data_IF_342370157903
#
_entry.id   IF_342370157903
#
_cell.length_a   1.000
_cell.length_b   1.000
_cell.length_c   1.000
_cell.angle_alpha   90.00
_cell.angle_beta   90.00
_cell.angle_gamma   90.00
#
_symmetry.space_group_name_H-M   'P 1'
#
loop_
_entity.id
_entity.type
_entity.pdbx_description
1 polymer ?
#
# COMPACT_ATOMS: atom_id res chain seq x y z
N UNK A 1 -8.62 7.19 -17.35
CA UNK A 1 -8.75 6.60 -15.97
C UNK A 1 -7.56 6.66 -15.67
N UNK A 2 -7.38 7.02 -13.98
CA UNK A 2 -6.22 6.69 -13.61
C UNK A 2 -6.51 6.15 -12.25
N UNK A 3 -4.90 5.00 -12.00
CA UNK A 3 -5.73 4.57 -10.50
C UNK A 3 -4.33 4.49 -10.02
N UNK A 4 -4.29 4.51 -8.26
CA UNK A 4 -3.27 4.99 -7.41
C UNK A 4 -3.15 3.93 -6.57
N UNK A 5 -2.55 3.45 -5.98
CA UNK A 5 -2.14 2.04 -5.28
C UNK A 5 -1.23 2.78 -3.91
N UNK A 6 -1.53 2.04 -2.52
CA UNK A 6 -0.26 2.53 -1.71
C UNK A 6 -0.52 0.98 -0.85
N UNK A 7 1.02 0.76 -1.19
CA UNK A 7 1.40 -0.65 -0.68
C UNK A 7 1.80 -1.10 0.59
N UNK A 8 1.97 -1.44 1.37
CA UNK A 8 3.14 -2.00 2.35
C UNK A 8 4.34 -3.12 1.88
N UNK A 9 5.18 -2.27 1.55
CA UNK A 9 6.43 -2.96 1.32
C UNK A 9 7.30 -4.60 2.07
N UNK A 10 6.36 -4.30 3.45
CA UNK A 10 6.82 -5.50 4.03
C UNK A 10 6.32 -6.92 3.91
N UNK A 11 4.67 -6.69 3.90
CA UNK A 11 3.54 -7.90 3.16
C UNK A 11 3.65 -7.64 2.13
N UNK A 12 3.81 -6.55 1.02
CA UNK A 12 3.80 -6.41 -0.08
C UNK A 12 1.93 -6.54 -0.28
N UNK A 13 1.13 -6.06 0.70
CA UNK A 13 -0.15 -6.02 0.92
C UNK A 13 -0.53 -4.51 -0.32
N UNK A 14 -1.94 -4.46 -0.41
CA UNK A 14 -2.66 -3.28 -0.96
C UNK A 14 -3.67 -2.85 -0.11
N UNK A 15 -3.05 -1.44 0.71
CA UNK A 15 -3.52 -1.18 1.70
C UNK A 15 -4.87 -0.31 1.55
N UNK A 16 -4.36 0.85 0.62
CA UNK A 16 -5.16 1.55 -0.36
C UNK A 16 -5.24 1.42 -1.87
N UNK A 17 -6.60 2.28 -2.60
CA UNK A 17 -6.31 2.10 -3.85
C UNK A 17 -7.40 3.31 -4.94
N UNK A 18 -7.48 3.97 -5.29
CA UNK A 18 -8.57 4.53 -6.13
C UNK A 18 -8.68 4.99 -7.48
N UNK A 19 -9.41 4.49 -8.03
CA UNK A 19 -9.73 4.84 -9.76
C UNK A 19 -10.31 6.30 -10.00
N UNK A 20 -9.94 7.00 -10.38
CA UNK A 20 -10.14 8.68 -11.26
C UNK A 20 -10.21 8.39 -12.46
N UNK A 21 -10.88 9.37 -12.86
CA UNK A 21 -11.49 9.80 -14.43
C UNK A 21 -9.83 10.77 -14.52
N UNK A 22 -9.62 11.43 -13.86
CA UNK A 22 -8.58 12.62 -13.78
C UNK A 22 -7.20 12.40 -13.39
N UNK A 23 -6.24 13.23 -13.09
CA UNK A 23 -5.25 12.82 -12.94
C UNK A 23 -4.66 14.31 -11.73
N UNK A 24 -5.78 14.54 -10.53
CA UNK A 24 -5.80 15.48 -9.60
C UNK A 24 -5.21 15.09 -8.33
N UNK A 25 -4.54 15.83 -7.24
CA UNK A 25 -3.62 14.80 -6.20
C UNK A 25 -4.68 14.29 -5.01
N UNK A 26 -6.30 15.00 -5.09
CA UNK A 26 -6.99 14.24 -4.41
C UNK A 26 -7.10 12.81 -4.72
N UNK A 27 -7.04 11.81 -5.31
CA UNK A 27 -7.36 10.85 -5.69
C UNK A 27 -6.56 9.73 -4.91
N UNK A 28 -5.13 10.28 -4.59
CA UNK A 28 -4.02 10.04 -4.46
C UNK A 28 -3.92 9.69 -3.16
N UNK A 29 -4.11 10.82 -2.38
CA UNK A 29 -4.96 11.54 -0.67
C UNK A 29 -6.20 10.13 -0.81
N UNK A 30 -7.55 10.28 -1.42
CA UNK A 30 -7.83 8.88 -1.13
C UNK A 30 -7.79 7.76 -1.00
N UNK A 31 -6.34 7.06 -1.56
CA UNK A 31 -5.81 5.93 -1.76
C UNK A 31 -4.67 5.80 -0.23
N UNK A 32 -4.21 7.01 0.15
CA UNK A 32 -3.75 7.11 1.25
C UNK A 32 -4.42 6.96 3.08
N UNK A 33 -5.94 7.34 2.75
CA UNK A 33 -6.55 7.50 3.70
C UNK A 33 -7.53 6.26 3.99
N UNK A 34 -7.78 5.26 2.66
CA UNK A 34 -7.70 4.04 2.99
C UNK A 34 -6.41 3.16 3.48
N UNK A 35 -5.46 3.52 3.22
CA UNK A 35 -4.44 2.55 3.74
C UNK A 35 -3.94 3.58 5.22
N UNK A 36 -4.52 4.25 5.66
CA UNK A 36 -3.87 4.92 7.08
C UNK A 36 -5.27 4.54 8.37
N UNK A 37 -6.75 4.21 7.64
CA UNK A 37 -7.63 3.44 8.06
C UNK A 37 -7.32 1.76 8.58
N UNK A 38 -6.62 1.47 6.96
CA UNK A 38 -5.99 -0.15 7.56
C UNK A 38 -5.09 -0.60 8.68
N UNK A 39 -4.17 0.42 8.53
CA UNK A 39 -2.73 0.63 9.19
C UNK A 39 -3.00 0.83 10.56
N UNK A 40 -4.22 2.15 11.16
CA UNK A 40 -3.89 2.45 12.25
C UNK A 40 -3.19 3.04 13.42
N UNK A 41 -2.34 3.64 12.50
CA UNK A 41 -0.87 3.67 13.04
C UNK A 41 -1.47 4.41 14.88
N UNK A 42 -0.60 3.81 15.46
CA UNK A 42 -0.50 4.50 17.14
C UNK A 42 0.44 5.11 16.85
N UNK A 43 1.16 6.32 17.96
CA UNK A 43 1.85 7.27 17.84
C UNK A 43 3.07 6.73 18.41
N UNK A 44 3.22 5.51 18.60
CA UNK A 44 4.71 4.81 18.71
C UNK A 44 5.07 3.80 17.42
N UNK A 45 4.57 4.36 16.14
CA UNK A 45 4.77 3.82 15.34
C UNK A 45 5.30 4.36 13.65
N UNK A 46 6.72 4.32 13.71
CA UNK A 46 7.34 5.43 12.72
C UNK A 46 6.89 4.27 11.69
N UNK A 47 6.37 5.21 10.67
CA UNK A 47 5.79 4.42 9.54
C UNK A 47 6.34 5.41 8.60
N UNK A 48 7.15 4.91 7.32
CA UNK A 48 8.05 5.70 6.20
C UNK A 48 7.08 5.52 4.82
N UNK A 49 6.87 6.66 4.38
CA UNK A 49 6.25 6.86 3.01
C UNK A 49 7.04 7.00 2.04
N UNK A 50 7.00 6.36 1.01
CA UNK A 50 7.84 6.53 -0.35
C UNK A 50 6.75 6.50 -1.68
N UNK A 51 7.23 7.66 -1.45
CA UNK A 51 6.52 8.23 -3.24
C UNK A 51 7.76 9.20 -4.29
N UNK A 52 7.28 8.39 -5.61
CA UNK A 52 7.47 8.83 -6.47
C UNK A 52 7.74 10.36 -6.81
N UNK A 53 8.51 11.11 -7.60
CA UNK A 53 8.66 12.53 -7.58
C UNK A 53 7.70 12.85 -8.54
N UNK A 54 6.39 12.66 -8.56
CA UNK A 54 5.38 12.83 -9.32
C UNK A 54 4.85 13.96 -8.80
N UNK A 55 4.31 15.23 -9.82
CA UNK A 55 4.39 16.43 -8.85
C UNK A 55 2.81 16.17 -8.22
N UNK A 56 1.71 15.30 -8.25
CA UNK A 56 0.63 14.80 -7.75
C UNK A 56 1.43 14.40 -5.90
N UNK A 57 2.69 13.49 -6.04
CA UNK A 57 3.27 13.08 -4.84
C UNK A 57 3.82 14.14 -3.90
N UNK A 58 4.08 14.88 -4.66
CA UNK A 58 5.19 16.18 -4.41
C UNK A 58 4.42 17.70 -4.38
N UNK A 59 3.43 17.40 -4.02
CA UNK A 59 2.23 18.56 -3.29
C UNK A 59 1.57 18.87 -2.54
N UNK A 60 1.97 20.20 -2.05
CA UNK A 60 1.90 20.69 -0.70
C UNK A 60 0.72 19.83 0.28
N UNK A 61 -0.43 19.99 -0.48
CA UNK A 61 -1.81 19.11 0.36
C UNK A 61 -1.40 17.66 1.02
N UNK A 62 -0.49 16.64 -0.49
CA UNK A 62 0.17 15.55 -0.20
C UNK A 62 0.80 14.97 1.58
N UNK A 63 1.71 15.91 1.08
CA UNK A 63 2.79 16.29 2.41
C UNK A 63 2.36 16.80 3.79
N UNK A 64 1.52 17.66 3.49
CA UNK A 64 0.63 17.82 4.85
C UNK A 64 -0.16 16.76 5.47
N UNK A 65 -1.08 15.91 4.27
CA UNK A 65 -1.69 14.94 5.08
C UNK A 65 -0.37 13.63 5.43
N UNK A 66 0.78 13.61 5.17
CA UNK A 66 1.85 12.46 5.73
C UNK A 66 1.95 13.11 7.28
N UNK A 67 2.78 14.47 7.16
CA UNK A 67 2.96 14.59 8.37
C UNK A 67 1.30 14.64 9.16
N UNK A 68 0.30 15.31 9.30
CA UNK A 68 -0.58 15.11 10.00
C UNK A 68 -0.66 13.72 10.08
N UNK A 69 -0.63 12.72 9.88
CA UNK A 69 -0.65 11.23 9.57
C UNK A 69 0.62 10.44 10.75
N UNK A 70 1.57 11.67 10.83
CA UNK A 70 2.39 11.02 11.87
C UNK A 70 3.71 10.19 10.96
N UNK A 71 3.54 10.86 9.81
CA UNK A 71 4.91 9.88 8.71
C UNK A 71 5.38 10.38 8.20
N UNK A 72 7.01 10.29 8.16
CA UNK A 72 7.93 10.76 7.61
C UNK A 72 7.85 10.34 6.06
N UNK A 73 8.11 11.19 5.11
CA UNK A 73 8.46 11.61 4.15
C UNK A 73 9.54 10.97 3.31
N UNK A 74 10.19 9.81 2.84
CA UNK A 74 11.46 9.33 2.78
C UNK A 74 11.36 9.72 1.08
N UNK A 75 12.58 10.52 0.52
CA UNK A 75 12.92 10.38 -0.61
C UNK A 75 14.61 10.91 -1.08
N UNK A 76 14.91 9.91 -1.59
CA UNK A 76 16.80 9.98 -1.83
C UNK A 76 17.11 8.96 -1.28
N UNK A 77 17.26 7.81 -0.90
CA UNK A 77 17.84 6.65 -0.10
C UNK A 77 17.65 5.52 -1.05
N UNK A 78 18.80 4.30 -1.07
CA UNK A 78 18.51 2.80 -1.32
C UNK A 78 17.48 2.31 -1.28
N UNK A 79 17.08 2.38 -0.46
CA UNK A 79 15.26 1.65 0.01
C UNK A 79 14.23 2.40 -1.27
N UNK A 80 14.47 3.38 -1.81
CA UNK A 80 13.35 4.09 -2.79
C UNK A 80 13.64 2.94 -3.97
N UNK A 81 15.06 2.84 -4.31
CA UNK A 81 14.76 1.69 -5.65
C UNK A 81 14.04 0.19 -5.72
N UNK A 82 14.28 -0.04 -4.26
CA UNK A 82 13.30 -0.93 -3.93
C UNK A 82 11.99 -0.60 -4.44
N UNK A 83 11.63 0.15 -3.47
CA UNK A 83 10.43 0.72 -3.06
C UNK A 83 9.38 0.90 -4.95
N UNK A 84 10.23 1.49 -5.65
CA UNK A 84 9.94 1.62 -7.14
C UNK A 84 9.93 0.30 -7.40
N UNK A 85 10.56 -0.26 -7.31
CA UNK A 85 10.63 -1.75 -8.49
C UNK A 85 9.46 -2.22 -7.60
N UNK A 86 9.33 -2.73 -6.89
CA UNK A 86 7.74 -3.18 -5.65
C UNK A 86 6.99 -2.16 -6.79
N UNK A 87 6.63 -0.86 -6.26
CA UNK A 87 5.61 -0.25 -7.29
C UNK A 87 5.28 -0.36 -8.73
N UNK A 88 6.44 -0.60 -9.76
CA UNK A 88 6.30 -0.78 -10.77
C UNK A 88 5.80 -2.25 -10.79
N UNK A 89 6.12 -3.66 -10.25
CA UNK A 89 5.69 -4.75 -10.24
C UNK A 89 4.21 -4.68 -10.06
N UNK A 90 3.77 -4.05 -9.30
CA UNK A 90 2.49 -3.75 -9.17
C UNK A 90 1.78 -3.09 -10.02
N UNK A 91 2.22 -2.56 -10.39
CA UNK A 91 1.45 -1.43 -11.52
C UNK A 91 1.44 -2.47 -13.25
N UNK A 92 2.58 -3.23 -13.10
CA UNK A 92 2.41 -3.77 -14.42
C UNK A 92 1.78 -4.91 -14.08
N UNK A 93 1.65 -5.54 -13.11
CA UNK A 93 1.04 -7.03 -12.74
C UNK A 93 -0.81 -6.32 -13.11
N UNK A 94 -1.20 -5.11 -12.83
CA UNK A 94 -2.61 -4.79 -12.71
C UNK A 94 -2.95 -4.07 -14.42
N UNK A 95 -1.83 -3.63 -14.57
CA UNK A 95 -1.92 -3.27 -16.25
C UNK A 95 -2.45 -4.70 -17.59
N UNK A 96 -1.43 -5.69 -16.53
CA UNK A 96 -1.61 -7.06 -17.18
C UNK A 96 -2.93 -7.93 -17.28
N UNK A 97 -3.36 -7.74 -15.80
CA UNK A 97 -4.42 -8.72 -15.67
C UNK A 97 -5.44 -8.28 -15.76
N UNK A 98 -5.68 -7.16 -15.62
CA UNK A 98 -7.26 -5.99 -15.04
C UNK A 98 -7.41 -5.35 -16.81
N UNK A 99 -6.42 -4.17 -16.62
CA UNK A 99 -6.16 -3.41 -17.94
C UNK A 99 -6.47 -3.64 -19.31
N UNK A 100 -5.41 -4.83 -19.35
CA UNK A 100 -4.94 -5.03 -20.97
C UNK A 100 -6.18 -6.34 -21.31
N UNK A 101 -6.04 -7.53 -19.89
CA UNK A 101 -6.65 -8.29 -19.76
C UNK A 101 -8.31 -8.69 -20.20
N UNK A 102 -8.74 -7.67 -19.36
CA UNK A 102 -10.57 -7.77 -19.33
C UNK A 102 -10.94 -5.99 -19.79
N UNK A 103 -10.15 -5.28 -20.43
CA UNK A 103 -10.86 -4.18 -21.19
C UNK A 103 -11.35 -4.69 -22.14
N UNK A 104 -11.71 -3.26 -22.92
CA UNK A 104 -12.11 -2.00 -22.76
C UNK A 104 -12.65 -1.36 -21.70
N UNK A 105 -12.21 -0.89 -20.96
CA UNK A 105 -13.37 0.04 -19.55
C UNK A 105 -13.96 0.96 -20.30
N UNK A 106 -15.32 1.31 -20.39
CA UNK A 106 -16.43 1.62 -20.77
C UNK A 106 -16.60 2.90 -19.87
N UNK A 107 -17.00 2.24 -18.34
CA UNK A 107 -17.49 3.34 -17.33
C UNK A 107 -16.15 3.16 -15.72
N UNK A 108 -15.95 4.56 -15.56
CA UNK A 108 -14.81 4.04 -14.29
C UNK A 108 -15.31 2.99 -13.52
N UNK A 109 -17.12 3.04 -13.08
CA UNK A 109 -17.58 2.35 -12.12
C UNK A 109 -17.14 0.89 -12.52
N UNK A 110 -17.53 0.75 -13.89
CA UNK A 110 -16.81 -1.12 -14.06
C UNK A 110 -15.47 -1.04 -13.75
N UNK A 111 -14.93 -0.88 -14.06
CA UNK A 111 -13.03 -0.27 -13.93
C UNK A 111 -12.88 -0.14 -12.21
N UNK A 112 -13.52 0.80 -11.66
CA UNK A 112 -13.59 0.67 -9.99
C UNK A 112 -13.86 -0.86 -9.36
N UNK A 113 -15.15 -1.59 -9.73
CA UNK A 113 -15.77 -2.63 -9.46
C UNK A 113 -13.98 -3.94 -9.76
N UNK A 114 -14.01 -3.94 -11.14
CA UNK A 114 -12.86 -4.77 -11.59
C UNK A 114 -11.31 -4.43 -10.57
N UNK A 115 -11.27 -3.76 -9.92
CA UNK A 115 -9.64 -3.10 -9.38
C UNK A 115 -10.50 -3.25 -8.03
N UNK A 116 -11.25 -3.11 -7.62
CA UNK A 116 -11.98 -3.89 -6.20
C UNK A 116 -11.62 -5.21 -5.77
N UNK A 117 -11.96 -5.95 -6.87
CA UNK A 117 -12.25 -7.48 -7.08
C UNK A 117 -10.56 -7.85 -7.08
N UNK A 118 -9.59 -7.42 -7.77
CA UNK A 118 -8.69 -7.32 -8.18
C UNK A 118 -7.86 -7.36 -7.04
N UNK A 119 -7.30 -6.33 -6.28
CA UNK A 119 -7.25 -5.89 -4.78
C UNK A 119 -7.34 -6.93 -4.12
N UNK A 120 -8.62 -7.61 -3.93
CA UNK A 120 -9.36 -8.46 -2.81
C UNK A 120 -8.66 -9.50 -3.10
N UNK A 121 -8.44 -10.45 -4.34
CA UNK A 121 -8.09 -11.45 -4.92
C UNK A 121 -6.39 -11.38 -4.73
N UNK A 122 -5.85 -10.30 -5.45
CA UNK A 122 -4.43 -10.08 -4.91
C UNK A 122 -3.74 -10.00 -3.28
N UNK A 123 -4.67 -9.27 -2.23
CA UNK A 123 -4.64 -9.44 -1.08
C UNK A 123 -4.49 -10.85 -0.19
N UNK A 124 -5.69 -11.84 -0.63
CA UNK A 124 -6.47 -12.47 -0.04
C UNK A 124 -5.98 -14.09 -0.35
N UNK A 125 -5.21 -14.29 -1.86
CA UNK A 125 -5.71 -15.32 -2.39
C UNK A 125 -4.30 -15.76 -4.04
N UNK A 126 -3.58 -14.22 -3.73
CA UNK A 126 -2.62 -14.14 -4.26
C UNK A 126 -1.43 -14.94 -3.99
N UNK A 127 -0.70 -16.23 -4.12
CA UNK A 127 0.41 -16.41 -3.60
C UNK A 127 1.79 -15.65 -4.16
N UNK A 128 2.45 -15.35 -3.36
CA UNK A 128 3.60 -13.99 -3.76
C UNK A 128 4.92 -15.46 -3.15
N UNK A 129 5.92 -15.40 -4.13
CA UNK A 129 7.06 -15.88 -3.35
C UNK A 129 8.31 -15.50 -2.41
N UNK A 130 8.04 -14.32 -2.89
CA UNK A 130 8.94 -12.94 -1.95
C UNK A 130 8.74 -12.79 -0.77
N UNK A 131 7.33 -13.77 -0.10
CA UNK A 131 6.86 -13.16 1.02
C UNK A 131 6.92 -15.14 1.29
N UNK A 132 7.16 -16.30 0.81
CA UNK A 132 7.01 -17.10 1.84
C UNK A 132 5.99 -17.95 0.97
N UNK A 133 5.62 -17.76 -0.12
CA UNK A 133 3.99 -18.52 -1.00
C UNK A 133 2.87 -18.34 -0.07
N UNK A 134 2.95 -17.48 0.40
CA UNK A 134 1.53 -17.46 1.07
C UNK A 134 0.98 -16.00 0.56
N UNK A 135 -0.71 -15.26 0.20
CA UNK A 135 -0.91 -13.84 0.66
C UNK A 135 -0.50 -13.22 1.04
N UNK A 136 -0.44 -11.81 0.37
CA UNK A 136 -0.40 -10.69 1.46
C UNK A 136 -0.57 -10.68 3.10
N UNK A 137 -2.14 -10.79 2.86
CA UNK A 137 -2.77 -10.40 3.76
C UNK A 137 -2.47 -11.40 5.18
N UNK A 138 -2.01 -12.70 4.92
CA UNK A 138 -1.85 -14.04 5.72
C UNK A 138 -0.07 -13.17 5.97
N UNK A 139 0.82 -12.85 5.44
CA UNK A 139 2.12 -12.27 5.54
C UNK A 139 2.14 -11.19 6.79
N UNK A 140 0.89 -10.55 6.54
CA UNK A 140 0.62 -9.14 7.81
C UNK A 140 0.34 -9.77 9.11
N UNK A 141 -0.45 -10.40 8.88
CA UNK A 141 -1.22 -11.27 9.79
C UNK A 141 -0.16 -12.11 10.81
N UNK A 142 0.73 -12.45 10.14
CA UNK A 142 1.74 -13.66 10.50
C UNK A 142 3.03 -12.20 11.04
N UNK A 143 3.28 -11.44 10.53
CA UNK A 143 4.12 -10.36 11.40
C UNK A 143 3.51 -9.39 12.05
N UNK A 144 2.43 -9.18 12.78
CA UNK A 144 1.45 -8.73 13.99
C UNK A 144 1.27 -9.71 14.89
N UNK A 145 1.23 -11.11 14.64
CA UNK A 145 1.16 -12.51 15.81
C UNK A 145 2.73 -12.35 16.30
N UNK A 146 3.73 -12.17 15.62
CA UNK A 146 5.27 -11.90 15.95
C UNK A 146 5.63 -10.67 16.58
N UNK A 147 5.46 -9.81 16.29
CA UNK A 147 5.29 -8.76 17.21
C UNK A 147 4.93 -8.33 18.59
N UNK A 148 3.22 -9.17 18.44
CA UNK A 148 2.19 -9.48 19.58
C UNK A 148 3.47 -10.49 20.33
N UNK A 149 4.00 -11.70 20.26
CA UNK A 149 4.64 -12.37 21.03
C UNK A 149 5.95 -11.64 21.19
N UNK A 150 6.49 -11.31 20.35
CA UNK A 150 7.88 -10.21 21.17
C UNK A 150 7.60 -9.62 22.52
N UNK A 151 6.59 -8.69 22.49
CA UNK A 151 6.33 -7.55 23.33
C UNK A 151 5.98 -8.52 24.63
N UNK A 152 5.23 -9.76 24.29
CA UNK A 152 4.64 -10.33 25.55
C UNK A 152 5.92 -11.33 26.13
N UNK A 153 6.90 -11.61 25.67
CA UNK A 153 7.96 -12.29 26.01
C UNK A 153 8.65 -10.95 26.78
N UNK A 154 8.88 -9.90 26.19
CA UNK A 154 9.94 -9.03 26.77
C UNK A 154 9.31 -8.12 28.15
N UNK A 155 8.22 -8.40 27.96
CA UNK A 155 7.00 -7.78 29.33
C UNK A 155 7.44 -8.90 30.32
N UNK A 156 7.71 -10.02 29.87
CA UNK A 156 8.01 -11.05 31.13
C UNK A 156 9.39 -11.12 31.59
N UNK A 157 10.28 -10.59 30.99
CA UNK A 157 11.49 -10.83 31.47
C UNK A 157 12.26 -9.65 31.91
N UNK A 158 11.22 -8.60 32.01
CA UNK A 158 11.47 -7.21 32.47
C UNK A 158 11.04 -7.87 34.49
N UNK A 159 10.36 -8.28 34.66
CA UNK A 159 9.84 -8.47 36.21
C UNK A 159 10.95 -9.65 36.92
N UNK A 160 11.75 -9.87 36.17
CA UNK A 160 13.03 -10.76 37.31
C UNK A 160 14.07 -10.00 37.86
#
# INVERSE_FOLDING_TARGET
MFVAFVIDVYARRILGWRVSSHMRTDFVVDALEQALYARRPSSDTELIHHSDRGSQYVSIRYTERLEEAGLMPSVGSTGDSYDNALAETINGLYKTEVIHKRGPWKTRESLELATLQWVHWFNHDRLLESIGHIPPAEAEANYWRQVANTVQANACTSTN
#
